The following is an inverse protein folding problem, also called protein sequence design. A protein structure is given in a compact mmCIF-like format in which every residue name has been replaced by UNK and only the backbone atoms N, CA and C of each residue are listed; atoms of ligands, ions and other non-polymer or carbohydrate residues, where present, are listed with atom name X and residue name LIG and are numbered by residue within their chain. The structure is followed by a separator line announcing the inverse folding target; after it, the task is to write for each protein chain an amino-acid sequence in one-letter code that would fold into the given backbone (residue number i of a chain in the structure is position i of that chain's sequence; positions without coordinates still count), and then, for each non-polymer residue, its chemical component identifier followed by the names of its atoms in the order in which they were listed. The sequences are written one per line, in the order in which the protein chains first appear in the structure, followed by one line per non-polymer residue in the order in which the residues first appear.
data_IF_592639772591
#
_entry.id   IF_592639772591
#
_cell.length_a   1.000
_cell.length_b   1.000
_cell.length_c   1.000
_cell.angle_alpha   90.00
_cell.angle_beta   90.00
_cell.angle_gamma   90.00
#
_symmetry.space_group_name_H-M   'P 1'
#
loop_
_entity.id
_entity.type
_entity.pdbx_description
1 polymer ?
#
# COMPACT_ATOMS: atom_id res chain seq x y z
N UNK A 1 15.46 57.96 42.36
CA UNK A 1 15.87 57.40 41.25
C UNK A 1 15.19 56.13 40.96
N UNK A 2 14.21 55.64 40.50
CA UNK A 2 13.82 54.50 40.19
C UNK A 2 14.18 53.54 39.07
N UNK A 3 14.90 52.51 39.49
CA UNK A 3 15.85 51.70 38.18
C UNK A 3 14.42 50.78 37.96
N UNK A 4 14.04 50.85 36.52
CA UNK A 4 13.37 49.83 35.73
C UNK A 4 13.83 48.70 35.01
N UNK A 5 13.74 47.67 35.40
CA UNK A 5 14.28 46.23 35.31
C UNK A 5 13.82 45.83 34.03
N UNK A 6 13.77 45.69 33.06
CA UNK A 6 12.84 45.66 31.70
C UNK A 6 13.51 43.90 31.54
N UNK A 7 12.43 42.90 31.65
CA UNK A 7 12.68 41.53 31.66
C UNK A 7 12.91 41.34 30.54
N UNK A 8 13.78 41.27 29.25
CA UNK A 8 13.10 40.18 27.79
C UNK A 8 13.24 39.11 28.19
N UNK A 9 11.89 39.08 27.84
CA UNK A 9 11.32 37.47 27.34
C UNK A 9 11.68 36.57 25.98
N UNK A 10 12.87 36.30 25.81
CA UNK A 10 13.30 35.93 24.41
C UNK A 10 12.33 34.49 24.21
N UNK A 11 11.55 34.79 23.15
CA UNK A 11 10.41 33.41 22.92
C UNK A 11 11.78 32.60 21.74
N UNK A 12 12.24 31.67 22.32
CA UNK A 12 12.80 30.36 21.36
C UNK A 12 11.59 30.10 20.74
N UNK A 13 11.35 30.51 19.51
CA UNK A 13 10.60 29.71 18.58
C UNK A 13 11.16 28.29 18.31
N UNK A 14 10.99 27.36 19.29
CA UNK A 14 11.94 26.22 18.02
C UNK A 14 10.61 25.71 16.77
N UNK A 15 11.01 25.95 15.96
CA UNK A 15 11.00 25.63 14.71
C UNK A 15 11.78 24.59 14.63
N UNK A 16 10.79 23.14 14.80
CA UNK A 16 10.83 21.63 14.54
C UNK A 16 11.34 21.62 13.06
N UNK A 17 12.33 21.42 12.33
CA UNK A 17 12.71 21.55 11.07
C UNK A 17 12.12 20.14 10.89
N UNK A 18 10.58 20.20 10.23
CA UNK A 18 10.32 18.71 9.67
C UNK A 18 11.86 18.19 8.49
N UNK A 19 11.82 17.43 9.10
CA UNK A 19 13.03 16.49 7.79
C UNK A 19 13.00 16.38 6.34
N UNK A 20 13.48 17.26 6.02
CA UNK A 20 13.14 16.79 4.41
C UNK A 20 12.61 15.18 3.54
N UNK A 21 11.60 15.16 3.92
CA UNK A 21 11.26 13.60 2.95
C UNK A 21 12.53 13.80 1.82
N UNK A 22 12.87 12.75 1.73
CA UNK A 22 13.99 12.23 0.26
C UNK A 22 12.77 12.02 -0.68
N UNK A 23 12.94 12.57 -1.84
CA UNK A 23 12.49 12.80 -3.46
C UNK A 23 12.10 11.07 -3.28
N UNK A 24 10.45 11.38 -3.54
CA UNK A 24 10.01 9.93 -4.49
C UNK A 24 11.06 9.21 -5.45
N UNK A 25 11.62 9.19 -6.01
CA UNK A 25 12.63 8.79 -7.31
C UNK A 25 13.87 7.95 -6.88
N UNK A 26 14.16 8.63 -5.67
CA UNK A 26 15.78 7.84 -5.00
C UNK A 26 15.11 7.22 -3.25
N UNK A 27 13.72 6.93 -3.09
CA UNK A 27 13.48 6.73 -2.01
C UNK A 27 13.81 4.66 -1.64
N UNK A 28 14.11 4.29 -0.97
CA UNK A 28 14.56 2.76 -0.42
C UNK A 28 13.23 2.29 0.07
N UNK A 29 12.92 1.42 -0.45
CA UNK A 29 11.37 1.10 0.16
C UNK A 29 11.36 -0.65 0.06
N UNK A 30 11.20 -0.62 1.61
CA UNK A 30 10.92 -2.15 2.15
C UNK A 30 9.90 -2.56 2.41
N UNK A 31 9.18 -4.05 1.65
CA UNK A 31 8.72 -4.48 2.05
C UNK A 31 8.33 -5.37 2.95
N UNK A 32 7.03 -4.67 3.94
CA UNK A 32 6.96 -6.01 5.12
C UNK A 32 6.02 -6.49 5.45
N UNK A 33 6.32 -7.95 5.17
CA UNK A 33 5.20 -9.12 5.85
C UNK A 33 5.00 -8.97 7.35
N UNK A 34 4.07 -8.49 7.60
CA UNK A 34 3.60 -8.01 9.28
C UNK A 34 3.77 -9.36 10.31
N UNK A 35 2.81 -10.74 9.45
CA UNK A 35 3.17 -11.77 10.10
C UNK A 35 4.86 -12.61 10.18
N UNK A 36 5.32 -11.99 9.58
CA UNK A 36 7.25 -13.03 9.18
C UNK A 36 8.13 -12.46 9.57
N UNK A 37 7.74 -10.86 10.09
CA UNK A 37 8.58 -9.79 9.94
C UNK A 37 9.14 -10.48 11.81
N UNK A 38 8.50 -10.41 12.71
CA UNK A 38 9.04 -10.71 13.49
C UNK A 38 8.73 -12.22 14.28
N UNK A 39 8.97 -12.80 15.07
CA UNK A 39 8.34 -14.10 15.77
C UNK A 39 6.80 -14.12 16.44
N UNK A 40 6.50 -12.69 16.78
CA UNK A 40 5.27 -12.80 17.59
C UNK A 40 4.49 -12.18 15.91
N UNK A 41 4.64 -11.58 15.44
CA UNK A 41 3.83 -11.36 13.85
C UNK A 41 3.04 -9.73 13.97
N UNK A 42 3.02 -9.42 14.87
CA UNK A 42 2.23 -8.33 15.33
C UNK A 42 2.68 -6.62 15.18
N UNK A 43 1.92 -5.52 14.89
CA UNK A 43 2.53 -4.23 14.58
C UNK A 43 3.31 -3.84 16.06
N UNK A 44 2.98 -4.36 17.34
CA UNK A 44 3.30 -4.27 18.35
C UNK A 44 4.98 -4.33 18.41
N UNK A 45 5.39 -5.36 18.03
CA UNK A 45 6.68 -6.25 17.48
C UNK A 45 7.46 -6.08 16.35
N UNK A 46 6.71 -5.50 15.34
CA UNK A 46 7.69 -4.38 14.17
C UNK A 46 7.40 -3.23 14.50
N UNK A 47 6.75 -2.51 15.89
CA UNK A 47 7.21 -0.98 15.93
C UNK A 47 8.77 -1.00 16.55
N UNK A 48 9.20 -2.40 16.97
CA UNK A 48 10.73 -2.44 18.23
C UNK A 48 11.83 -2.50 17.21
N UNK A 49 11.18 -2.59 15.38
CA UNK A 49 12.57 -2.92 14.63
C UNK A 49 12.68 -1.56 13.36
N UNK A 50 11.85 -0.82 14.04
CA UNK A 50 11.97 0.79 13.25
C UNK A 50 13.54 1.05 13.10
N UNK A 51 14.29 1.19 14.22
CA UNK A 51 15.42 1.70 14.41
C UNK A 51 16.39 0.72 13.20
N UNK A 52 16.47 -0.65 13.17
CA UNK A 52 17.09 -1.23 12.49
C UNK A 52 16.87 -0.89 10.81
N UNK A 53 15.86 -0.53 10.64
CA UNK A 53 15.09 0.12 9.27
C UNK A 53 16.22 1.03 9.10
N UNK A 54 16.53 2.19 10.02
CA UNK A 54 16.16 3.58 10.22
C UNK A 54 17.97 3.30 9.71
N UNK A 55 18.62 2.45 10.06
CA UNK A 55 20.32 2.16 10.33
C UNK A 55 20.45 1.43 8.62
N UNK A 56 19.48 0.70 8.29
CA UNK A 56 19.53 0.25 6.90
C UNK A 56 19.30 0.92 6.03
N UNK A 57 18.72 2.79 6.14
CA UNK A 57 18.83 3.48 4.56
C UNK A 57 17.16 3.43 4.15
N UNK A 58 15.96 2.52 4.78
CA UNK A 58 14.93 2.31 4.48
C UNK A 58 14.05 4.00 4.54
N UNK A 59 13.57 4.27 3.70
CA UNK A 59 12.61 5.98 3.68
C UNK A 59 11.32 5.25 3.54
N UNK A 60 10.68 3.93 2.69
CA UNK A 60 9.71 3.69 2.70
C UNK A 60 9.34 2.35 3.13
N UNK A 61 8.23 2.33 4.21
CA UNK A 61 7.58 0.67 4.69
C UNK A 61 6.37 0.77 3.77
N UNK A 62 6.71 -0.35 2.92
CA UNK A 62 5.82 -0.90 2.37
C UNK A 62 5.20 -1.82 2.99
N UNK A 63 3.85 -2.22 4.02
CA UNK A 63 3.26 -3.18 4.77
C UNK A 63 2.54 -4.09 3.19
N UNK A 64 2.78 -5.20 3.32
CA UNK A 64 1.83 -6.48 2.87
C UNK A 64 0.61 -5.99 3.10
N UNK A 65 -0.56 -6.86 2.71
CA UNK A 65 -1.87 -6.72 2.64
C UNK A 65 -2.34 -7.03 4.33
N UNK A 66 -2.47 -5.88 5.28
CA UNK A 66 -3.10 -6.28 7.03
C UNK A 66 -4.71 -6.33 7.67
N UNK A 67 -5.25 -6.57 6.52
CA UNK A 67 -6.69 -6.94 6.48
C UNK A 67 -7.05 -8.55 6.86
N UNK A 68 -7.96 -8.69 7.52
CA UNK A 68 -8.68 -10.10 7.83
C UNK A 68 -8.33 -10.71 6.40
N UNK A 69 -8.52 -12.17 6.64
CA UNK A 69 -8.57 -12.74 5.46
C UNK A 69 -9.73 -13.87 5.29
N UNK A 70 -10.05 -13.96 4.11
CA UNK A 70 -11.51 -14.50 4.30
C UNK A 70 -10.96 -16.31 3.91
N UNK A 71 -12.11 -17.26 4.62
CA UNK A 71 -12.24 -18.08 5.31
C UNK A 71 -12.67 -19.02 4.19
N UNK A 72 -13.82 -19.07 2.97
CA UNK A 72 -13.96 -19.83 1.68
C UNK A 72 -13.25 -19.73 0.88
N UNK A 73 -12.52 -21.18 0.38
CA UNK A 73 -11.84 -21.40 -0.47
C UNK A 73 -10.04 -21.15 0.13
N UNK A 74 -9.99 -21.13 1.34
CA UNK A 74 -8.88 -20.29 1.57
C UNK A 74 -7.91 -21.49 1.08
N UNK A 75 -6.68 -20.81 0.62
CA UNK A 75 -5.23 -21.76 0.73
C UNK A 75 -4.36 -22.17 1.46
N UNK A 76 -4.27 -23.07 1.88
CA UNK A 76 -3.13 -23.42 2.89
C UNK A 76 -4.08 -23.14 4.63
N UNK A 77 -3.14 -23.33 5.66
CA UNK A 77 -4.06 -22.94 6.63
C UNK A 77 -4.51 -21.76 7.21
N UNK A 78 -3.46 -20.54 6.99
CA UNK A 78 -3.62 -19.36 6.96
C UNK A 78 -4.16 -18.23 6.01
N UNK A 79 -3.87 -18.46 4.95
CA UNK A 79 -4.81 -18.06 3.70
C UNK A 79 -3.55 -17.43 2.99
N UNK A 80 -4.19 -16.57 1.77
CA UNK A 80 -3.75 -15.58 1.42
C UNK A 80 -3.71 -13.97 1.57
N UNK A 81 -2.94 -13.40 2.34
CA UNK A 81 -2.66 -11.75 2.39
C UNK A 81 -3.69 -11.14 1.67
N UNK A 82 -3.86 -11.37 0.33
CA UNK A 82 -4.42 -10.61 -0.47
C UNK A 82 -6.32 -11.06 -1.08
N UNK A 83 -6.76 -12.37 -0.37
CA UNK A 83 -7.73 -12.56 -0.61
C UNK A 83 -8.66 -11.84 0.82
N UNK A 84 -8.77 -10.54 0.99
CA UNK A 84 -9.18 -9.49 1.76
C UNK A 84 -10.08 -10.25 1.83
N UNK A 85 -11.13 -9.86 3.06
CA UNK A 85 -12.83 -10.12 3.59
C UNK A 85 -13.44 -8.70 3.81
N UNK A 86 -12.65 -7.79 4.54
CA UNK A 86 -12.77 -6.36 5.02
C UNK A 86 -11.82 -5.45 4.53
N UNK A 87 -11.90 -4.70 3.84
CA UNK A 87 -11.13 -3.27 3.26
C UNK A 87 -10.75 -2.52 4.42
N UNK A 88 -12.04 -2.44 5.33
CA UNK A 88 -11.71 -1.54 6.45
C UNK A 88 -11.38 -1.84 8.38
N UNK A 89 -10.90 -3.04 8.07
CA UNK A 89 -10.60 -3.90 9.23
C UNK A 89 -8.82 -4.18 9.30
N UNK A 90 -8.17 -4.34 10.79
CA UNK A 90 -7.16 -4.63 10.61
C UNK A 90 -7.19 -6.63 11.15
N UNK A 91 -6.38 -7.27 10.46
CA UNK A 91 -5.99 -8.49 10.76
C UNK A 91 -6.06 -8.80 11.90
N UNK A 92 -6.83 -9.61 13.22
CA UNK A 92 -7.03 -9.82 13.94
C UNK A 92 -5.28 -9.85 14.60
N UNK A 93 -4.63 -10.39 14.33
CA UNK A 93 -3.37 -11.69 14.26
C UNK A 93 -2.20 -10.42 14.17
N UNK A 94 -2.55 -9.45 13.51
CA UNK A 94 -1.15 -8.60 14.01
C UNK A 94 -1.69 -7.43 15.03
N UNK A 95 -2.79 -7.41 15.50
CA UNK A 95 -2.66 -6.44 16.90
C UNK A 95 -4.34 -5.72 16.40
N UNK A 96 -4.56 -4.72 16.82
CA UNK A 96 -5.71 -3.79 16.93
C UNK A 96 -5.82 -2.98 16.00
N UNK A 97 -6.53 -1.64 15.64
CA UNK A 97 -6.31 -0.53 14.91
C UNK A 97 -5.59 0.51 15.68
N UNK A 98 -5.39 0.55 16.75
CA UNK A 98 -4.48 1.41 17.82
C UNK A 98 -3.45 0.88 17.94
N UNK A 99 -3.20 -0.23 17.51
CA UNK A 99 -1.87 -0.99 17.43
C UNK A 99 -0.83 -0.09 16.03
N UNK A 100 -1.83 -0.70 15.56
CA UNK A 100 -1.52 0.36 13.83
C UNK A 100 -1.29 1.68 13.62
N UNK A 101 -2.51 2.06 14.27
CA UNK A 101 -1.91 3.77 14.44
C UNK A 101 -0.98 3.76 15.10
N UNK A 102 -0.29 3.29 16.59
CA UNK A 102 1.07 3.60 17.19
C UNK A 102 1.66 3.50 16.28
N UNK A 103 2.01 1.95 15.51
CA UNK A 103 3.08 1.51 14.85
C UNK A 103 3.32 3.19 14.11
N UNK A 104 2.31 3.48 13.21
CA UNK A 104 2.31 4.45 12.25
C UNK A 104 3.04 5.76 12.64
N UNK A 105 2.38 6.11 13.81
CA UNK A 105 2.80 7.37 14.60
C UNK A 105 4.31 7.01 14.70
N UNK A 106 5.07 6.06 15.63
CA UNK A 106 6.46 5.59 15.24
C UNK A 106 7.27 5.73 14.56
N UNK A 107 6.67 5.42 13.10
CA UNK A 107 7.14 5.20 11.80
C UNK A 107 7.66 6.75 11.17
N UNK A 108 6.53 7.48 11.33
CA UNK A 108 6.53 8.70 11.11
C UNK A 108 7.42 9.64 11.48
N UNK A 109 7.48 9.57 13.12
CA UNK A 109 8.29 9.94 14.09
C UNK A 109 9.79 9.17 13.34
N UNK A 110 10.27 8.42 13.27
CA UNK A 110 11.45 8.18 12.70
C UNK A 110 11.46 8.40 11.37
N UNK A 111 11.20 9.67 10.20
CA UNK A 111 11.02 9.90 9.56
C UNK A 111 10.73 8.77 7.92
N UNK A 112 10.23 7.73 8.60
CA UNK A 112 9.73 6.56 7.46
C UNK A 112 8.51 7.41 6.80
N UNK A 113 8.42 7.05 5.24
CA UNK A 113 6.62 7.00 4.91
C UNK A 113 6.45 5.74 5.20
N UNK A 114 4.67 5.73 5.49
CA UNK A 114 4.33 3.74 5.48
C UNK A 114 3.13 4.07 4.31
N UNK A 115 3.35 3.26 3.37
CA UNK A 115 1.85 2.82 2.56
C UNK A 115 1.85 1.46 2.91
N UNK A 116 0.37 0.94 2.29
CA UNK A 116 -0.14 -0.18 2.40
C UNK A 116 -0.52 -1.01 0.65
N UNK A 117 -0.52 -2.18 1.23
CA UNK A 117 -1.16 -2.98 -0.40
C UNK A 117 -2.29 -2.63 -0.18
N UNK A 118 -3.08 -2.11 -1.69
CA UNK A 118 -4.24 -1.85 -1.90
C UNK A 118 -4.55 -2.98 -3.14
N UNK A 119 -5.53 -3.88 -2.65
CA UNK A 119 -6.39 -5.24 -3.35
C UNK A 119 -7.25 -4.90 -4.16
N UNK A 120 -7.12 -3.99 -5.31
CA UNK A 120 -8.37 -3.66 -6.15
C UNK A 120 -9.34 -3.71 -7.08
N UNK A 121 -8.43 -5.39 -7.35
CA UNK A 121 -8.78 -6.01 -8.40
C UNK A 121 -9.86 -7.58 -8.03
N UNK A 122 -9.71 -7.48 -7.20
CA UNK A 122 -10.62 -8.51 -6.01
C UNK A 122 -10.33 -8.45 -4.59
N UNK A 123 -11.54 -9.76 -4.32
CA UNK A 123 -12.01 -10.33 -2.71
C UNK A 123 -11.62 -11.62 -2.36
N UNK A 124 -11.81 -11.86 -0.82
CA UNK A 124 -12.16 -13.35 -0.88
C UNK A 124 -13.34 -13.66 -1.64
N UNK A 125 -13.81 -14.41 -1.60
CA UNK A 125 -15.29 -15.01 -2.20
C UNK A 125 -16.36 -14.91 -0.57
N UNK A 126 -16.11 -14.55 0.26
CA UNK A 126 -16.85 -14.53 1.55
C UNK A 126 -16.59 -13.24 2.13
N UNK A 127 -16.06 -12.18 1.68
CA UNK A 127 -15.75 -10.64 1.73
C UNK A 127 -16.71 -10.29 2.17
N UNK A 128 -16.92 -9.05 2.84
CA UNK A 128 -18.19 -8.24 3.14
C UNK A 128 -19.07 -7.67 2.39
N UNK A 129 -18.60 -7.27 1.01
CA UNK A 129 -19.19 -6.87 -0.18
C UNK A 129 -20.00 -7.87 -0.97
N UNK A 130 -19.62 -9.00 -0.76
CA UNK A 130 -20.12 -10.47 -1.18
C UNK A 130 -21.68 -10.37 -0.65
N UNK A 131 -22.07 -10.33 0.40
CA UNK A 131 -23.47 -10.41 1.23
C UNK A 131 -23.72 -8.88 1.27
N UNK A 132 -23.10 -7.90 1.48
CA UNK A 132 -24.03 -6.16 1.72
C UNK A 132 -24.12 -5.87 0.64
N UNK A 133 -23.53 -6.42 -0.42
CA UNK A 133 -23.36 -5.29 -2.23
C UNK A 133 -24.02 -6.12 -3.13
N UNK A 134 -24.86 -5.18 -4.15
CA UNK A 134 -25.53 -5.57 -4.91
C UNK A 134 -24.78 -6.76 -6.01
N UNK A 135 -24.70 -7.94 -6.47
CA UNK A 135 -24.53 -9.61 -7.21
C UNK A 135 -23.60 -9.02 -8.27
N UNK A 136 -23.75 -7.45 -9.32
CA UNK A 136 -22.99 -6.70 -10.30
C UNK A 136 -22.03 -6.22 -9.58
N UNK A 137 -21.53 -5.93 -8.35
CA UNK A 137 -20.28 -5.36 -7.72
C UNK A 137 -19.07 -6.88 -8.28
N UNK A 138 -19.60 -7.89 -8.37
CA UNK A 138 -18.56 -8.87 -8.68
C UNK A 138 -18.35 -9.50 -10.31
N UNK A 139 -17.59 -10.00 -11.13
CA UNK A 139 -17.92 -10.49 -12.25
C UNK A 139 -18.55 -11.57 -11.97
N UNK A 140 -19.79 -12.61 -13.10
CA UNK A 140 -20.00 -13.79 -12.47
C UNK A 140 -20.08 -14.70 -13.89
N UNK A 141 -20.07 -15.61 -13.84
CA UNK A 141 -20.18 -16.45 -15.26
C UNK A 141 -21.94 -16.71 -15.46
N UNK A 142 -22.20 -17.31 -16.28
CA UNK A 142 -23.52 -17.45 -17.35
C UNK A 142 -24.67 -18.56 -15.96
N UNK A 143 -23.79 -18.95 -14.95
CA UNK A 143 -24.76 -20.15 -13.73
C UNK A 143 -24.41 -18.78 -12.55
N UNK A 144 -24.30 -17.54 -13.15
CA UNK A 144 -24.30 -16.40 -11.60
C UNK A 144 -22.94 -16.78 -10.53
N UNK A 145 -22.23 -17.77 -10.42
CA UNK A 145 -21.18 -17.82 -9.52
C UNK A 145 -19.79 -16.36 -9.90
N UNK A 146 -18.98 -16.20 -8.67
CA UNK A 146 -18.07 -15.73 -9.07
C UNK A 146 -16.96 -15.97 -9.80
N UNK A 147 -16.35 -15.19 -10.63
CA UNK A 147 -15.54 -15.36 -11.75
C UNK A 147 -14.09 -15.57 -11.04
N UNK A 148 -12.92 -16.51 -11.09
CA UNK A 148 -11.66 -16.14 -10.60
C UNK A 148 -10.73 -16.23 -11.68
N UNK A 149 -9.97 -15.54 -11.70
CA UNK A 149 -8.54 -15.55 -12.56
C UNK A 149 -7.87 -16.30 -12.08
N UNK A 150 -7.27 -17.05 -13.33
CA UNK A 150 -6.19 -18.02 -13.17
C UNK A 150 -6.47 -19.39 -12.60
N UNK A 151 -5.93 -19.76 -11.81
CA UNK A 151 -6.02 -20.64 -10.58
C UNK A 151 -6.40 -20.32 -8.92
N UNK A 152 -6.63 -18.89 -9.07
CA UNK A 152 -6.82 -18.33 -7.53
C UNK A 152 -8.42 -18.41 -6.82
N UNK A 153 -8.80 -19.45 -6.63
CA UNK A 153 -9.83 -19.70 -6.25
C UNK A 153 -10.62 -19.40 -4.82
N UNK A 154 -9.38 -18.93 -4.34
CA UNK A 154 -9.77 -18.32 -2.94
C UNK A 154 -9.97 -16.78 -3.05
N UNK A 155 -10.44 -16.51 -4.31
CA UNK A 155 -10.72 -14.57 -4.94
C UNK A 155 -11.71 -14.71 -5.82
N UNK A 156 -12.37 -13.27 -5.23
CA UNK A 156 -13.72 -13.15 -6.17
C UNK A 156 -13.67 -11.87 -6.82
N UNK A 157 -13.21 -11.98 -8.06
CA UNK A 157 -13.33 -10.46 -9.18
C UNK A 157 -13.92 -9.52 -8.98
N UNK A 158 -13.57 -8.32 -8.67
CA UNK A 158 -14.65 -6.86 -8.65
C UNK A 158 -15.16 -6.74 -10.28
N UNK A 159 -16.11 -6.50 -10.30
CA UNK A 159 -16.56 -5.48 -11.45
C UNK A 159 -16.75 -3.94 -11.85
N UNK A 160 -15.43 -3.51 -12.56
CA UNK A 160 -15.36 -2.36 -12.43
C UNK A 160 -16.50 -1.31 -13.41
N UNK A 161 -17.22 -2.46 -14.59
CA UNK A 161 -18.39 -1.91 -15.18
C UNK A 161 -19.72 -0.75 -14.04
N UNK A 162 -19.57 -1.43 -13.50
CA UNK A 162 -19.98 -0.60 -11.86
C UNK A 162 -19.38 -0.04 -11.33
N UNK A 163 -19.69 1.53 -11.41
CA UNK A 163 -19.33 3.05 -10.58
C UNK A 163 -19.26 2.76 -8.96
N UNK A 164 -20.49 1.85 -8.99
CA UNK A 164 -19.99 1.73 -7.26
C UNK A 164 -19.22 1.24 -6.94
N UNK A 165 -18.34 0.35 -7.59
CA UNK A 165 -17.19 -0.09 -7.45
C UNK A 165 -15.51 0.49 -7.16
N UNK A 166 -16.12 1.25 -7.73
CA UNK A 166 -14.88 2.40 -7.82
C UNK A 166 -15.17 3.81 -6.80
N UNK A 167 -16.33 3.96 -6.87
CA UNK A 167 -16.94 4.76 -5.59
C UNK A 167 -16.15 4.53 -3.79
N UNK A 168 -16.80 3.01 -3.79
CA UNK A 168 -16.05 2.16 -2.48
C UNK A 168 -15.04 1.95 -2.50
N UNK A 169 -13.79 1.34 -3.56
CA UNK A 169 -12.76 1.00 -3.64
C UNK A 169 -11.71 2.79 -3.11
N UNK A 170 -12.36 3.86 -3.88
CA UNK A 170 -11.83 5.11 -3.46
C UNK A 170 -12.24 5.28 -1.97
N UNK A 171 -13.03 4.75 -1.46
CA UNK A 171 -13.32 5.26 0.10
C UNK A 171 -13.23 4.76 0.88
N UNK A 172 -12.34 3.33 0.40
CA UNK A 172 -11.68 2.65 1.48
C UNK A 172 -9.69 3.05 1.14
N UNK A 173 -9.38 3.88 -0.02
CA UNK A 173 -8.02 4.19 0.32
C UNK A 173 -8.40 5.77 1.03
N UNK A 174 -9.37 6.30 0.92
CA UNK A 174 -9.81 7.46 1.50
C UNK A 174 -9.73 7.44 3.00
N UNK A 175 -10.05 6.15 3.51
CA UNK A 175 -9.93 5.53 5.36
C UNK A 175 -8.76 5.57 5.57
N UNK A 176 -7.96 4.87 5.07
CA UNK A 176 -6.31 4.49 5.18
C UNK A 176 -5.85 5.86 5.32
N UNK A 177 -5.87 6.64 4.39
CA UNK A 177 -5.59 8.15 4.76
C UNK A 177 -5.51 8.80 5.35
N UNK A 178 -6.88 8.99 5.90
CA UNK A 178 -7.30 9.15 7.09
C UNK A 178 -6.41 8.94 8.70
N UNK A 179 -6.48 7.30 8.67
CA UNK A 179 -5.67 6.61 9.60
C UNK A 179 -4.39 7.39 9.56
N UNK A 180 -3.41 8.39 8.63
CA UNK A 180 -2.28 8.52 8.46
C UNK A 180 -1.34 7.81 7.40
N UNK A 181 -1.83 6.60 6.78
CA UNK A 181 -1.16 6.00 5.83
C UNK A 181 -0.67 7.30 4.68
N UNK A 182 0.49 7.35 4.06
CA UNK A 182 1.45 7.91 3.07
C UNK A 182 1.23 7.53 1.88
N UNK A 183 0.41 6.27 1.28
CA UNK A 183 -0.07 6.01 0.34
C UNK A 183 -0.34 4.37 -0.43
N UNK A 184 -0.10 3.86 -1.13
CA UNK A 184 -0.19 2.59 -1.63
C UNK A 184 0.71 2.59 -2.65
N UNK A 185 0.53 0.82 -2.24
CA UNK A 185 1.17 -0.19 -3.73
C UNK A 185 -0.48 -0.46 -3.73
N UNK A 186 -0.28 -0.72 -4.98
CA UNK A 186 -1.69 -1.80 -5.89
C UNK A 186 -1.15 -2.68 -6.64
N UNK A 187 -1.67 -3.69 -5.96
CA UNK A 187 -2.06 -5.01 -6.21
C UNK A 187 -2.30 -5.35 -7.51
N UNK A 188 -1.97 -5.82 -8.74
CA UNK A 188 -2.28 -6.47 -9.90
C UNK A 188 -3.07 -5.08 -11.03
N UNK A 189 -2.15 -3.68 -10.44
CA UNK A 189 -2.34 -2.28 -11.06
C UNK A 189 -3.12 -2.30 -12.74
N UNK A 190 -2.15 -3.03 -13.60
CA UNK A 190 -3.00 -3.28 -14.57
C UNK A 190 -4.17 -4.22 -15.02
N UNK A 191 -4.66 -4.67 -13.80
CA UNK A 191 -5.90 -5.59 -14.28
C UNK A 191 -6.75 -4.84 -13.90
N UNK A 192 -6.64 -3.92 -13.26
CA UNK A 192 -7.99 -2.77 -12.77
C UNK A 192 -8.13 -1.47 -13.66
N UNK A 193 -9.16 -0.91 -14.02
CA UNK A 193 -9.13 0.04 -15.49
C UNK A 193 -8.23 1.43 -14.71
N UNK A 194 -7.14 2.08 -15.61
CA UNK A 194 -6.43 3.20 -15.86
C UNK A 194 -7.35 4.27 -15.05
N UNK A 195 -8.57 4.43 -16.17
CA UNK A 195 -9.47 5.48 -15.60
C UNK A 195 -9.38 5.52 -14.37
N UNK A 196 -9.72 4.13 -13.60
CA UNK A 196 -10.52 4.29 -12.26
C UNK A 196 -9.16 4.87 -11.16
N UNK A 197 -7.89 4.19 -11.34
CA UNK A 197 -6.92 4.91 -11.02
C UNK A 197 -6.59 6.45 -11.38
N UNK A 198 -7.03 6.83 -12.97
CA UNK A 198 -6.55 8.57 -12.89
C UNK A 198 -7.86 9.46 -11.82
N UNK A 199 -8.89 8.80 -11.87
CA UNK A 199 -10.04 9.53 -11.44
C UNK A 199 -9.54 9.62 -9.15
N UNK A 200 -9.48 8.01 -8.75
CA UNK A 200 -9.30 7.80 -8.01
C UNK A 200 -7.89 8.84 -7.19
N UNK A 201 -6.66 9.08 -7.60
CA UNK A 201 -5.66 9.13 -7.53
C UNK A 201 -5.49 10.74 -7.49
N UNK A 202 -6.14 11.10 -8.57
CA UNK A 202 -6.65 12.41 -8.80
C UNK A 202 -7.44 13.07 -7.86
N UNK A 203 -8.29 12.26 -7.11
CA UNK A 203 -9.63 13.05 -6.12
C UNK A 203 -8.69 12.97 -4.70
N UNK A 204 -7.93 11.88 -4.20
CA UNK A 204 -7.04 11.49 -3.49
C UNK A 204 -6.15 12.69 -3.10
N UNK A 205 -5.51 13.10 -4.03
CA UNK A 205 -4.70 14.17 -4.10
C UNK A 205 -5.08 15.71 -4.10
N UNK A 206 -6.54 15.95 -4.09
CA UNK A 206 -6.61 17.07 -3.47
C UNK A 206 -6.44 17.05 -2.01
N UNK A 207 -6.71 16.41 -1.17
CA UNK A 207 -6.56 16.50 -0.22
C UNK A 207 -5.02 15.99 0.44
N UNK A 208 -4.38 15.13 -0.25
CA UNK A 208 -3.21 14.39 0.52
C UNK A 208 -1.99 14.42 -0.93
N UNK A 209 -1.65 15.53 -1.31
CA UNK A 209 -0.82 15.86 -2.13
C UNK A 209 0.63 15.31 -2.56
N UNK A 210 0.78 14.78 -1.42
CA UNK A 210 2.26 13.90 -1.43
C UNK A 210 2.02 12.36 -1.18
N UNK A 211 0.88 12.08 -1.63
CA UNK A 211 0.63 10.39 -1.39
C UNK A 211 1.57 9.81 -2.44
N UNK A 212 2.08 8.72 -2.07
CA UNK A 212 3.10 7.73 -2.48
C UNK A 212 2.22 6.88 -3.52
N UNK A 213 2.19 6.82 -4.84
CA UNK A 213 1.49 5.74 -5.30
C UNK A 213 2.63 4.61 -6.37
N UNK A 214 2.63 3.23 -5.83
CA UNK A 214 3.25 2.54 -6.15
C UNK A 214 2.48 1.36 -7.53
N UNK A 215 2.51 1.12 -8.24
CA UNK A 215 1.81 0.48 -9.15
C UNK A 215 2.39 -1.09 -9.06
N UNK A 216 2.03 -2.14 -8.93
CA UNK A 216 2.57 -3.49 -9.29
C UNK A 216 2.05 -3.62 -11.07
N UNK A 217 3.21 -3.27 -11.90
CA UNK A 217 2.89 -3.29 -13.47
C UNK A 217 3.77 -2.66 -14.15
N UNK A 218 4.43 -2.46 -15.52
CA UNK A 218 5.33 -2.17 -15.92
C UNK A 218 4.61 -1.65 -17.22
N UNK A 219 3.67 -1.27 -17.07
CA UNK A 219 3.01 -0.08 -18.89
C UNK A 219 3.62 1.52 -17.83
N UNK A 220 3.96 1.78 -19.13
CA UNK A 220 3.91 3.71 -18.96
C UNK A 220 2.65 3.99 -18.85
N UNK A 221 1.77 3.71 -19.56
CA UNK A 221 0.23 4.03 -18.74
C UNK A 221 0.02 4.21 -17.23
N UNK A 222 0.71 3.33 -16.78
CA UNK A 222 0.50 3.76 -14.93
C UNK A 222 0.96 4.93 -14.52
N UNK A 223 2.24 5.83 -15.46
CA UNK A 223 2.48 7.06 -15.35
C UNK A 223 1.20 8.06 -16.13
N UNK A 224 1.28 7.89 -17.59
CA UNK A 224 1.24 8.78 -18.35
C UNK A 224 -0.68 9.07 -17.88
N UNK A 225 -1.30 7.96 -17.72
CA UNK A 225 -2.58 8.06 -17.96
C UNK A 225 -3.18 8.06 -16.18
N UNK A 226 -3.03 6.79 -15.79
CA UNK A 226 -3.01 7.05 -13.90
C UNK A 226 -2.76 7.71 -13.08
N UNK A 227 -1.63 8.32 -12.86
CA UNK A 227 -0.53 9.49 -12.48
C UNK A 227 -0.15 8.36 -11.21
N UNK A 228 0.50 7.11 -11.54
CA UNK A 228 1.24 6.50 -10.59
C UNK A 228 2.60 6.83 -10.31
N UNK A 229 3.34 7.33 -8.84
CA UNK A 229 4.87 8.00 -8.79
C UNK A 229 5.62 6.89 -9.26
N UNK A 230 5.65 5.64 -9.17
CA UNK A 230 6.64 4.33 -10.12
C UNK A 230 5.74 3.28 -9.82
N UNK A 231 6.41 2.16 -10.58
CA UNK A 231 6.18 1.10 -10.98
C UNK A 231 7.00 0.02 -10.61
N UNK A 232 6.70 -1.19 -11.02
CA UNK A 232 7.53 -2.18 -10.93
C UNK A 232 8.67 -2.47 -12.37
N UNK A 233 9.44 -2.99 -12.34
CA UNK A 233 10.57 -3.04 -13.59
C UNK A 233 11.03 -4.41 -13.24
N UNK A 234 9.99 -5.57 -14.26
CA UNK A 234 10.42 -7.05 -14.00
C UNK A 234 11.18 -6.87 -15.24
N UNK A 235 11.34 -6.17 -16.40
CA UNK A 235 12.14 -6.35 -17.42
C UNK A 235 13.34 -6.12 -17.06
N UNK A 236 14.16 -5.19 -16.42
CA UNK A 236 15.20 -5.07 -15.56
C UNK A 236 15.66 -6.11 -14.69
N UNK A 237 14.97 -6.08 -13.99
CA UNK A 237 15.14 -7.33 -13.08
C UNK A 237 15.81 -8.56 -13.90
N UNK A 238 14.74 -9.08 -14.39
CA UNK A 238 15.15 -10.59 -15.27
C UNK A 238 16.45 -10.06 -16.35
N UNK A 239 16.65 -9.35 -16.47
CA UNK A 239 17.66 -8.32 -17.57
C UNK A 239 18.88 -8.90 -16.77
N UNK A 240 18.73 -7.92 -14.96
CA UNK A 240 20.08 -7.74 -14.43
C UNK A 240 20.75 -9.39 -13.73
N UNK A 241 19.76 -10.12 -13.15
CA UNK A 241 19.65 -11.48 -13.60
C UNK A 241 20.32 -12.70 -14.15
N UNK A 242 19.95 -12.25 -15.73
CA UNK A 242 20.45 -12.88 -16.55
C UNK A 242 21.85 -12.75 -17.00
N UNK A 243 22.13 -11.39 -16.45
CA UNK A 243 23.80 -10.83 -16.62
C UNK A 243 24.37 -11.64 -15.54
N UNK A 244 24.28 -11.40 -14.27
CA UNK A 244 24.69 -12.17 -13.09
C UNK A 244 25.15 -13.64 -13.38
N UNK A 245 24.23 -14.40 -13.96
CA UNK A 245 24.05 -15.86 -14.37
C UNK A 245 25.24 -15.93 -15.48
N UNK A 246 25.70 -14.63 -16.06
CA UNK A 246 26.41 -14.82 -17.19
C UNK A 246 25.84 -15.38 -18.92
N UNK A 247 24.34 -15.22 -19.05
CA UNK A 247 23.33 -15.53 -19.37
C UNK A 247 24.00 -14.55 -20.75
N UNK A 248 23.50 -13.04 -20.22
CA UNK A 248 23.32 -12.53 -21.46
C UNK A 248 24.62 -10.60 -20.43
N UNK A 249 25.21 -9.89 -21.55
CA UNK A 249 25.72 -9.04 -21.26
C UNK A 249 25.60 -7.25 -20.97
N UNK A 250 26.88 -6.33 -20.82
CA UNK A 250 26.15 -5.27 -21.34
C UNK A 250 25.44 -4.48 -22.44
N UNK A 251 25.99 -5.51 -23.57
CA UNK A 251 25.15 -4.86 -24.52
C UNK A 251 23.33 -5.18 -24.64
N UNK A 252 22.80 -6.04 -23.95
CA UNK A 252 21.51 -6.30 -23.91
C UNK A 252 21.11 -5.39 -22.82
N UNK A 253 21.92 -4.71 -21.46
CA UNK A 253 21.79 -3.77 -20.43
C UNK A 253 21.88 -2.43 -21.28
N UNK A 254 22.54 -1.85 -22.39
CA UNK A 254 22.43 -0.75 -22.96
C UNK A 254 21.68 -1.08 -24.00
N UNK A 255 20.83 -1.87 -24.76
CA UNK A 255 19.69 -1.92 -25.67
C UNK A 255 18.07 -1.55 -24.88
N UNK A 256 18.51 -1.81 -23.43
CA UNK A 256 17.17 -1.76 -22.60
C UNK A 256 16.85 -0.39 -21.99
#
# INVERSE_FOLDING_TARGET
MKLIFTLLVSLLSVFGTKASQQPLGSSVVYEMNVRQYTPAGTFAAAEEQLPRLKELGVDVIWLMPIHPIGVKERKGTLGSYYAISDYKAINPEFGTMKDFERFLKAAHKQGFRVIMDCVANHTSPDAKWIDEKPSDWYMRDEQGNTIVNYDWFDIAELNYDNRAVWDAMEDQMRFWMKKGVDGFRCDMACEVPFEFWKEAISSLRKDYPNMYMLAEGETPDLHNISGFNASYSWELHHLLNSIARGEKGGKELAEY
#
